data_IF_141745914526
#
_entry.id   IF_141745914526
#
_cell.length_a   1.000
_cell.length_b   1.000
_cell.length_c   1.000
_cell.angle_alpha   90.00
_cell.angle_beta   90.00
_cell.angle_gamma   90.00
#
_symmetry.space_group_name_H-M   'P 1'
#
loop_
_entity.id
_entity.type
_entity.pdbx_description
1 polymer ?
#
# COMPACT_ATOMS: atom_id res chain seq x y z
N UNK A 1 -22.39 -0.67 -5.52
CA UNK A 1 -20.55 -0.72 -6.04
C UNK A 1 -19.97 0.10 -5.80
N UNK A 2 -19.41 0.76 -4.44
CA UNK A 2 -18.79 1.91 -4.58
C UNK A 2 -17.32 1.88 -3.45
N UNK A 3 -17.03 0.19 -3.96
CA UNK A 3 -16.18 -0.63 -2.40
C UNK A 3 -14.94 -0.48 -2.80
N UNK A 4 -14.24 -0.65 -3.71
CA UNK A 4 -12.89 -0.10 -4.22
C UNK A 4 -12.07 1.07 -4.09
N UNK A 5 -12.88 2.02 -4.39
CA UNK A 5 -12.10 3.20 -4.14
C UNK A 5 -12.13 3.68 -2.95
N UNK A 6 -13.29 4.03 -2.40
CA UNK A 6 -13.25 4.09 -0.50
C UNK A 6 -12.22 3.25 0.20
N UNK A 7 -12.21 1.34 -0.02
CA UNK A 7 -11.53 1.13 0.68
C UNK A 7 -10.10 1.18 0.12
N UNK A 8 -9.74 2.21 -1.15
CA UNK A 8 -8.59 2.30 -1.23
C UNK A 8 -7.78 3.32 -0.46
N UNK A 9 -8.72 4.35 -0.38
CA UNK A 9 -8.58 5.47 0.74
C UNK A 9 -8.04 4.88 1.83
N UNK A 10 -8.96 4.29 2.48
CA UNK A 10 -8.35 3.93 3.99
C UNK A 10 -7.17 3.78 4.19
N UNK A 11 -6.90 4.95 5.44
CA UNK A 11 -5.49 4.39 6.34
C UNK A 11 -5.56 3.14 6.87
N UNK A 12 -5.98 2.41 7.98
CA UNK A 12 -6.34 1.78 8.41
C UNK A 12 -6.75 0.62 8.01
N UNK A 13 -7.27 0.24 6.88
CA UNK A 13 -7.16 -0.97 6.13
C UNK A 13 -6.52 -1.70 6.35
N UNK A 14 -7.26 -3.41 6.60
CA UNK A 14 -6.37 -4.56 6.72
C UNK A 14 -6.45 -5.05 5.25
N UNK A 15 -5.60 -6.38 5.07
CA UNK A 15 -6.15 -7.20 3.75
C UNK A 15 -6.91 -8.68 4.55
N UNK A 16 -7.76 -9.02 3.38
CA UNK A 16 -8.60 -9.91 3.69
C UNK A 16 -8.15 -11.10 4.31
N UNK A 17 -8.34 -11.65 5.14
CA UNK A 17 -8.03 -12.36 6.72
C UNK A 17 -6.72 -12.27 7.51
N UNK A 18 -6.54 -10.78 7.32
CA UNK A 18 -5.37 -10.62 8.33
C UNK A 18 -5.72 -10.54 9.38
N UNK A 19 -5.36 -10.90 10.46
CA UNK A 19 -5.38 -11.33 12.06
C UNK A 19 -4.08 -10.45 12.69
N UNK A 20 -4.34 -9.14 13.00
CA UNK A 20 -3.16 -7.77 13.78
C UNK A 20 -3.29 -8.70 15.15
N UNK A 21 -3.71 -9.35 15.80
CA UNK A 21 -3.34 -10.12 17.07
C UNK A 21 -3.04 -12.08 17.14
N UNK A 22 -2.52 -11.93 15.83
CA UNK A 22 -1.90 -13.87 15.60
C UNK A 22 -0.79 -13.51 16.72
N UNK A 23 -0.43 -14.89 17.48
CA UNK A 23 0.44 -15.53 18.17
C UNK A 23 1.43 -16.18 17.51
N UNK A 24 0.69 -16.25 15.95
CA UNK A 24 2.13 -17.54 15.25
C UNK A 24 2.90 -17.09 14.68
N UNK A 25 4.02 -17.43 14.44
CA UNK A 25 5.33 -16.34 14.25
C UNK A 25 4.96 -16.81 12.86
N UNK A 26 4.58 -17.73 12.34
CA UNK A 26 4.56 -18.31 10.81
C UNK A 26 4.09 -17.58 9.89
N UNK A 27 2.43 -17.06 11.04
CA UNK A 27 1.78 -15.90 10.34
C UNK A 27 2.36 -14.52 10.13
N UNK A 28 3.21 -14.40 11.46
CA UNK A 28 3.37 -13.25 11.05
C UNK A 28 4.54 -13.02 10.22
N UNK A 29 5.07 -13.99 10.26
CA UNK A 29 6.10 -13.76 8.69
C UNK A 29 5.70 -13.87 7.11
N UNK A 30 4.46 -14.51 7.53
CA UNK A 30 3.47 -14.24 6.03
C UNK A 30 3.15 -13.24 5.81
N UNK A 31 2.93 -12.52 6.11
CA UNK A 31 2.44 -10.97 6.42
C UNK A 31 3.78 -9.90 5.82
N UNK A 32 4.79 -10.45 6.37
CA UNK A 32 5.61 -9.65 5.87
C UNK A 32 6.38 -9.55 5.14
N UNK A 33 6.24 -11.13 4.33
CA UNK A 33 6.10 -11.55 2.92
C UNK A 33 5.60 -10.96 1.97
N UNK A 34 3.95 -11.03 2.47
CA UNK A 34 2.99 -10.61 1.65
C UNK A 34 3.07 -9.06 1.32
N UNK A 35 3.06 -8.29 2.29
CA UNK A 35 3.18 -6.68 2.46
C UNK A 35 4.61 -6.19 1.55
N UNK A 36 5.81 -7.09 1.25
CA UNK A 36 6.93 -6.60 1.01
C UNK A 36 6.33 -6.71 -0.47
N UNK A 37 5.86 -7.67 -0.99
CA UNK A 37 5.27 -7.90 -2.38
C UNK A 37 4.56 -6.85 -2.85
N UNK A 38 3.77 -6.77 -2.44
CA UNK A 38 2.47 -5.39 -2.33
C UNK A 38 3.29 -4.17 -2.35
N UNK A 39 3.92 -3.86 -1.73
CA UNK A 39 4.46 -2.33 -1.37
C UNK A 39 5.95 -2.25 -2.76
N UNK A 40 6.41 -3.39 -3.37
CA UNK A 40 7.46 -3.70 -4.51
C UNK A 40 6.43 -3.44 -5.77
N UNK A 41 4.97 -4.12 -5.73
CA UNK A 41 4.48 -3.49 -6.99
C UNK A 41 3.79 -2.45 -6.87
N UNK A 42 3.52 -1.67 -5.89
CA UNK A 42 3.05 -0.27 -5.73
C UNK A 42 4.15 0.91 -6.01
N UNK A 43 5.42 0.31 -5.74
CA UNK A 43 6.16 1.01 -5.77
C UNK A 43 6.26 1.75 -7.58
N UNK A 44 6.36 0.10 -8.37
CA UNK A 44 6.27 0.40 -9.68
C UNK A 44 5.46 0.92 -10.37
N UNK A 45 4.41 0.63 -9.87
CA UNK A 45 3.22 1.40 -10.47
C UNK A 45 3.44 3.32 -10.23
N UNK A 46 3.82 3.67 -9.10
CA UNK A 46 4.28 5.04 -8.42
C UNK A 46 5.28 5.41 -9.55
N UNK A 47 6.03 4.87 -9.67
CA UNK A 47 7.25 5.18 -10.90
C UNK A 47 6.85 5.61 -11.78
N UNK A 48 6.47 4.37 -12.93
CA UNK A 48 5.64 4.49 -13.95
C UNK A 48 4.75 5.81 -14.25
N UNK A 49 4.04 5.85 -13.29
CA UNK A 49 3.19 7.04 -12.87
C UNK A 49 3.99 8.03 -13.43
N UNK A 50 4.68 8.76 -12.49
CA UNK A 50 5.69 10.23 -12.17
C UNK A 50 6.81 10.04 -13.69
N UNK A 51 6.55 8.92 -14.14
CA UNK A 51 7.60 8.73 -15.45
C UNK A 51 6.96 9.87 -16.77
N UNK A 52 5.32 8.69 -16.73
CA UNK A 52 4.58 9.25 -17.73
C UNK A 52 3.51 10.53 -17.55
N UNK A 53 3.78 10.94 -16.04
CA UNK A 53 2.82 12.63 -16.09
C UNK A 53 2.87 13.15 -16.96
N UNK A 54 4.44 13.86 -17.34
CA UNK A 54 5.10 14.11 -18.63
C UNK A 54 4.61 14.56 -20.00
N UNK A 55 4.14 13.10 -19.93
CA UNK A 55 3.26 13.26 -21.25
C UNK A 55 1.86 13.42 -21.61
N UNK A 56 0.93 13.79 -20.01
CA UNK A 56 -0.26 13.98 -20.14
C UNK A 56 -0.23 15.62 -20.55
N UNK A 57 -0.60 15.79 -21.46
CA UNK A 57 -0.41 17.43 -22.13
C UNK A 57 -1.77 18.27 -21.73
N UNK A 58 -2.70 17.91 -21.64
CA UNK A 58 -4.40 18.16 -21.07
C UNK A 58 -4.03 18.91 -20.01
N UNK A 59 -4.70 19.76 -19.43
CA UNK A 59 -4.00 20.25 -18.17
C UNK A 59 -5.30 20.00 -17.14
N UNK A 60 -6.26 19.83 -17.62
CA UNK A 60 -7.75 19.28 -16.82
C UNK A 60 -7.07 18.09 -16.56
N UNK A 61 -7.03 16.93 -17.28
CA UNK A 61 -5.84 15.45 -16.84
C UNK A 61 -4.83 16.01 -16.30
N UNK A 62 -3.69 16.77 -16.49
CA UNK A 62 -2.56 16.70 -15.67
C UNK A 62 -3.13 17.04 -14.16
N UNK A 63 -3.88 18.06 -13.74
CA UNK A 63 -4.38 18.32 -12.73
C UNK A 63 -4.96 17.11 -11.98
N UNK A 64 -5.90 16.26 -12.50
CA UNK A 64 -6.36 15.10 -11.71
C UNK A 64 -4.82 14.23 -11.42
N UNK A 65 -3.96 14.00 -12.33
CA UNK A 65 -3.29 13.02 -12.01
C UNK A 65 -2.08 13.55 -10.46
N UNK A 66 -2.44 14.71 -10.83
CA UNK A 66 -1.57 15.24 -9.99
C UNK A 66 -2.05 15.09 -8.35
N UNK A 67 -3.36 16.50 -8.36
CA UNK A 67 -4.56 16.46 -7.23
C UNK A 67 -4.95 15.05 -6.34
N UNK A 68 -4.89 14.18 -7.47
CA UNK A 68 -5.91 12.71 -7.13
C UNK A 68 -4.92 11.63 -6.80
N UNK A 69 -5.11 11.61 -8.26
CA UNK A 69 -4.50 9.76 -8.56
C UNK A 69 -2.94 9.65 -7.52
N UNK A 70 -2.12 10.75 -8.01
CA UNK A 70 -0.78 10.35 -7.41
C UNK A 70 -0.98 10.73 -5.70
N UNK A 71 -1.89 11.16 -5.57
CA UNK A 71 -2.21 11.54 -3.77
C UNK A 71 -2.47 10.17 -3.34
N UNK A 72 -3.65 10.15 -4.01
CA UNK A 72 -3.69 8.27 -3.23
C UNK A 72 -3.13 6.90 -3.61
N UNK A 73 -1.92 7.43 -4.59
CA UNK A 73 -1.05 6.04 -4.77
C UNK A 73 -0.24 5.98 -3.80
N UNK A 74 0.19 7.61 -3.71
CA UNK A 74 1.45 8.43 -2.62
C UNK A 74 0.85 7.30 -1.28
N UNK A 75 -0.76 7.79 -0.53
CA UNK A 75 -0.94 7.38 0.76
C UNK A 75 -1.33 5.99 0.40
N UNK A 76 -1.42 5.22 -0.24
CA UNK A 76 -1.89 3.81 -0.63
C UNK A 76 -0.08 2.89 -0.21
N UNK A 77 0.70 3.84 -0.59
CA UNK A 77 2.41 3.54 -0.34
C UNK A 77 2.38 3.05 1.20
N UNK A 78 2.45 4.85 1.53
CA UNK A 78 2.55 4.98 2.70
C UNK A 78 1.97 3.77 3.91
N UNK A 79 0.64 3.73 3.97
CA UNK A 79 -0.01 2.89 4.59
C UNK A 79 0.99 0.99 4.22
N UNK A 80 1.27 1.03 3.13
CA UNK A 80 1.72 -0.15 2.93
C UNK A 80 3.38 -0.55 3.57
N UNK A 81 3.83 0.17 3.65
CA UNK A 81 5.08 0.78 4.72
C UNK A 81 4.78 0.50 5.97
N UNK A 82 3.63 1.17 6.21
CA UNK A 82 3.59 1.49 8.10
C UNK A 82 2.94 0.08 7.90
N UNK A 83 2.23 -0.54 7.59
CA UNK A 83 1.95 -2.00 7.45
C UNK A 83 2.85 -3.25 7.76
N UNK A 84 3.77 -3.31 6.81
CA UNK A 84 5.25 -4.16 6.50
C UNK A 84 6.12 -3.68 8.27
N UNK A 85 6.24 -2.27 8.17
CA UNK A 85 7.05 -2.18 9.36
C UNK A 85 6.61 -2.80 10.75
N UNK A 86 4.57 -2.98 11.06
CA UNK A 86 4.19 -3.59 11.86
C UNK A 86 4.08 -5.06 11.78
N UNK A 87 4.11 -5.44 10.54
CA UNK A 87 4.20 -7.09 10.54
C UNK A 87 6.21 -7.39 11.01
N UNK A 88 7.16 -6.83 10.57
CA UNK A 88 8.59 -7.00 11.04
C UNK A 88 8.47 -7.14 12.30
N UNK A 89 8.29 -6.20 12.95
CA UNK A 89 7.88 -5.50 14.79
C UNK A 89 7.35 -6.75 15.64
N UNK A 90 6.40 -7.63 14.58
CA UNK A 90 5.71 -8.81 15.25
C UNK A 90 6.14 -9.81 15.11
N UNK A 91 7.03 -10.10 14.07
CA UNK A 91 7.65 -11.30 13.78
C UNK A 91 8.38 -11.30 14.30
N UNK A 92 9.68 -10.34 15.18
CA UNK A 92 10.49 -10.59 15.71
C UNK A 92 10.21 -11.04 17.19
N UNK A 93 8.82 -10.12 17.66
CA UNK A 93 8.19 -10.12 19.30
C UNK A 93 8.09 -11.97 19.01
N UNK A 94 7.45 -12.50 18.38
CA UNK A 94 7.00 -13.93 17.92
C UNK A 94 8.05 -14.78 18.18
N UNK A 95 9.16 -14.53 17.56
CA UNK A 95 10.35 -15.55 17.32
C UNK A 95 11.39 -15.47 18.65
N UNK A 96 10.96 -14.35 19.40
CA UNK A 96 12.54 -14.57 20.31
C UNK A 96 11.10 -15.81 21.81
#
# INVERSE_FOLDING_TARGET
>A
MADAAEAAADPDRVLPHENLATTKPAEARRWVRIYAQLLNFKQRVLLAAHAKLPEVTEEAAHREAVDTDLVLLEAQQSRLQRRLAFWKRRSDKLSQ
#
